data_IF_182905808401
#
_entry.id   IF_182905808401
#
_cell.length_a   1.000
_cell.length_b   1.000
_cell.length_c   1.000
_cell.angle_alpha   90.00
_cell.angle_beta   90.00
_cell.angle_gamma   90.00
#
_symmetry.space_group_name_H-M   'P 1'
#
loop_
_entity.id
_entity.type
_entity.pdbx_description
1 polymer ?
#
# COMPACT_ATOMS: atom_id res chain seq x y z
N UNK A 1 33.42 22.52 28.98
CA UNK A 1 33.20 22.10 27.57
C UNK A 1 32.71 20.32 27.30
N UNK A 2 33.39 19.88 28.06
CA UNK A 2 33.35 18.55 27.54
C UNK A 2 31.48 17.51 27.87
N UNK A 3 30.87 18.22 28.30
CA UNK A 3 29.34 17.84 28.73
C UNK A 3 28.11 18.27 27.74
N UNK A 4 28.66 19.35 26.94
CA UNK A 4 27.67 19.69 26.13
C UNK A 4 28.38 18.80 24.60
N UNK A 5 29.11 18.82 24.34
CA UNK A 5 29.46 17.94 23.02
C UNK A 5 28.81 16.47 23.42
N UNK A 6 28.54 15.99 24.88
CA UNK A 6 28.27 14.55 24.51
C UNK A 6 26.67 14.68 24.84
N UNK A 7 25.97 15.55 25.41
CA UNK A 7 24.41 15.99 25.17
C UNK A 7 24.19 16.10 23.74
N UNK A 8 24.49 16.81 23.04
CA UNK A 8 24.72 16.75 21.40
C UNK A 8 24.57 15.38 20.87
N UNK A 9 25.50 14.76 20.56
CA UNK A 9 26.04 13.32 20.32
C UNK A 9 24.48 12.48 20.62
N UNK A 10 24.85 12.51 22.06
CA UNK A 10 23.35 11.48 22.90
C UNK A 10 22.05 12.18 21.97
N UNK A 11 21.46 13.02 21.72
CA UNK A 11 20.32 13.96 21.01
C UNK A 11 20.33 13.44 19.68
N UNK A 12 21.82 13.40 19.04
CA UNK A 12 21.75 12.49 17.77
C UNK A 12 21.50 11.49 17.44
N UNK A 13 21.70 10.88 18.59
CA UNK A 13 21.50 9.18 18.54
C UNK A 13 20.04 8.67 19.03
N UNK A 14 19.12 10.12 19.72
CA UNK A 14 18.03 9.22 20.14
C UNK A 14 16.82 9.77 18.80
N UNK A 15 17.37 10.69 18.16
CA UNK A 15 16.66 11.22 16.85
C UNK A 15 16.70 10.16 15.63
N UNK A 16 17.53 9.39 15.73
CA UNK A 16 18.15 8.00 14.80
C UNK A 16 17.16 6.92 14.71
N UNK A 17 16.88 6.46 16.27
CA UNK A 17 16.79 5.58 16.44
C UNK A 17 14.97 5.55 17.06
N UNK A 18 14.09 6.50 16.25
CA UNK A 18 12.73 7.21 16.36
C UNK A 18 12.19 7.34 14.89
N UNK A 19 12.81 6.68 13.70
CA UNK A 19 12.90 6.50 12.96
C UNK A 19 12.40 4.70 12.26
N UNK A 20 10.96 4.99 12.74
CA UNK A 20 10.51 3.82 12.75
C UNK A 20 10.13 4.02 11.09
N UNK A 21 10.08 4.07 10.14
CA UNK A 21 9.56 3.50 8.87
C UNK A 21 8.08 2.73 8.96
N UNK A 22 7.58 3.48 8.74
CA UNK A 22 6.09 2.62 8.72
C UNK A 22 6.09 2.10 7.38
N UNK A 23 6.62 1.16 7.18
CA UNK A 23 6.21 0.20 6.34
C UNK A 23 4.99 -0.16 5.67
N UNK A 24 4.87 0.78 4.87
CA UNK A 24 3.40 0.67 3.76
C UNK A 24 3.50 -0.89 3.50
N UNK A 25 2.21 -1.78 4.04
CA UNK A 25 2.11 -3.24 3.43
C UNK A 25 1.81 -3.15 1.93
N UNK A 26 2.09 -3.84 0.91
CA UNK A 26 2.07 -4.01 -0.52
C UNK A 26 0.92 -5.15 -0.41
N UNK A 27 0.37 -5.27 -1.50
CA UNK A 27 -1.07 -6.14 -1.61
C UNK A 27 -0.67 -6.65 -3.36
N UNK A 28 -0.82 -7.53 -3.89
CA UNK A 28 -0.91 -7.75 -4.92
C UNK A 28 -2.52 -7.83 -5.53
N UNK A 29 -3.07 -7.41 -6.30
CA UNK A 29 -4.53 -7.76 -6.50
C UNK A 29 -5.06 -7.96 -7.79
N UNK A 30 -5.92 -8.42 -7.78
CA UNK A 30 -6.53 -9.10 -9.79
C UNK A 30 -7.26 -9.38 -9.18
N UNK A 31 -8.66 -8.94 -10.78
CA UNK A 31 -9.90 -9.19 -10.67
C UNK A 31 -10.02 -9.91 -11.80
N UNK A 32 -11.63 -10.34 -12.34
CA UNK A 32 -11.47 -10.85 -13.36
C UNK A 32 -13.68 -11.01 -13.58
N UNK A 33 -13.79 -9.92 -14.27
CA UNK A 33 -15.30 -10.41 -14.62
C UNK A 33 -15.07 -10.68 -16.09
N UNK A 34 -16.59 -10.30 -16.92
CA UNK A 34 -16.74 -10.92 -18.18
C UNK A 34 -16.35 -10.00 -18.83
N UNK A 35 -16.62 -8.42 -18.77
CA UNK A 35 -16.54 -7.33 -19.58
C UNK A 35 -15.45 -6.68 -19.28
N UNK A 36 -14.64 -6.66 -18.04
CA UNK A 36 -13.01 -6.13 -17.95
C UNK A 36 -12.22 -6.84 -16.89
N UNK A 37 -10.57 -6.66 -16.62
CA UNK A 37 -10.32 -7.63 -15.77
C UNK A 37 -9.11 -6.88 -15.41
N UNK A 38 -8.60 -7.09 -14.42
CA UNK A 38 -7.43 -5.97 -14.05
C UNK A 38 -6.30 -6.44 -12.70
N UNK A 39 -5.17 -6.26 -13.10
CA UNK A 39 -4.59 -6.73 -11.90
C UNK A 39 -3.32 -5.68 -11.74
N UNK A 40 -2.91 -5.45 -10.21
CA UNK A 40 -2.24 -4.44 -9.94
C UNK A 40 -1.89 -4.53 -8.37
N UNK A 41 -0.85 -3.65 -8.06
CA UNK A 41 -0.61 -3.44 -6.67
C UNK A 41 -0.68 -2.42 -5.56
N UNK A 42 -1.34 -2.59 -4.34
CA UNK A 42 -1.81 -1.58 -3.53
C UNK A 42 -1.43 -1.80 -2.65
N UNK A 43 -0.60 -0.24 -2.30
CA UNK A 43 0.33 -0.05 -0.92
C UNK A 43 -0.63 0.74 0.12
N UNK A 44 -0.69 -0.10 1.48
CA UNK A 44 -1.46 -0.17 2.22
C UNK A 44 -0.88 0.28 3.57
N UNK A 45 -1.69 0.94 4.64
CA UNK A 45 -1.28 1.16 6.22
C UNK A 45 -2.02 0.16 6.66
N UNK A 46 -1.78 -0.96 7.99
CA UNK A 46 -2.68 -1.70 8.59
C UNK A 46 -3.36 -0.29 9.72
N UNK A 47 -5.00 -0.95 9.71
CA UNK A 47 -5.27 -0.19 11.14
C UNK A 47 -4.81 -1.11 12.30
N UNK A 48 -3.74 -0.70 13.12
CA UNK A 48 -3.54 -1.14 14.40
C UNK A 48 -2.94 -2.84 14.00
N UNK A 49 -3.90 -3.34 14.89
CA UNK A 49 -3.40 -5.04 14.38
C UNK A 49 -5.32 -5.45 14.03
N UNK A 50 -5.36 -5.34 12.82
CA UNK A 50 -6.66 -5.72 12.77
C UNK A 50 -7.31 -6.54 11.94
N UNK A 51 -6.02 -6.70 11.20
CA UNK A 51 -5.93 -7.50 9.12
C UNK A 51 -6.71 -6.35 8.56
N UNK A 52 -7.23 -4.65 8.90
CA UNK A 52 -7.34 -4.07 8.24
C UNK A 52 -6.82 -2.63 7.63
N UNK A 53 -6.75 -2.53 6.06
CA UNK A 53 -6.01 -1.76 5.79
C UNK A 53 -6.62 -0.64 5.04
N UNK A 54 -5.60 0.48 5.20
CA UNK A 54 -5.96 1.62 4.30
C UNK A 54 -5.40 1.92 3.36
N UNK A 55 -5.95 1.43 2.63
CA UNK A 55 -5.30 1.57 0.98
C UNK A 55 -4.82 2.76 0.68
N UNK A 56 -3.57 3.29 0.36
CA UNK A 56 -3.10 4.30 0.42
C UNK A 56 -2.47 4.83 -1.27
N UNK A 57 -2.70 3.53 -2.04
CA UNK A 57 -1.95 4.08 -3.19
C UNK A 57 -2.27 2.63 -4.21
N UNK A 58 -2.19 2.70 -5.21
CA UNK A 58 -2.78 1.73 -6.54
C UNK A 58 -1.96 2.03 -7.63
N UNK A 59 -1.17 1.03 -8.15
CA UNK A 59 -0.66 0.98 -9.40
C UNK A 59 -1.11 -0.50 -10.07
N UNK A 60 -0.95 -0.65 -11.62
CA UNK A 60 -1.62 -1.59 -12.48
C UNK A 60 -2.25 -0.77 -13.68
N UNK A 61 -2.66 -2.29 -14.16
CA UNK A 61 -3.38 -2.25 -15.62
C UNK A 61 -4.48 -3.08 -15.74
N UNK A 62 -5.77 -2.00 -16.25
CA UNK A 62 -7.22 -3.03 -16.65
C UNK A 62 -6.77 -2.64 -17.89
N UNK A 63 -7.76 -4.15 -18.46
CA UNK A 63 -8.19 -4.38 -19.77
C UNK A 63 -9.69 -4.51 -19.88
N UNK A 64 -10.40 -4.26 -20.73
CA UNK A 64 -11.48 -4.21 -21.49
C UNK A 64 -11.81 -4.13 -22.96
N UNK A 65 -12.84 -4.28 -23.84
CA UNK A 65 -12.73 -4.17 -24.63
C UNK A 65 -12.19 -3.48 -26.05
N UNK A 66 -12.33 -2.33 -25.24
CA UNK A 66 -11.53 -0.89 -26.23
C UNK A 66 -9.86 -1.02 -26.36
N UNK A 67 -9.60 -1.91 -24.68
CA UNK A 67 -7.86 -1.79 -24.79
C UNK A 67 -7.45 -2.06 -23.38
N UNK A 68 -6.00 -1.66 -22.86
CA UNK A 68 -5.53 -1.72 -21.70
C UNK A 68 -5.23 -0.24 -21.76
N UNK A 69 -5.47 -0.11 -19.81
CA UNK A 69 -5.39 1.25 -19.25
C UNK A 69 -4.47 1.22 -18.02
N UNK A 70 -3.70 2.16 -17.70
CA UNK A 70 -3.15 1.91 -16.60
C UNK A 70 -3.64 2.16 -15.69
N UNK A 71 -3.59 2.21 -14.07
CA UNK A 71 -4.00 2.75 -12.96
C UNK A 71 -3.17 4.02 -12.54
N UNK A 72 -3.78 5.28 -12.55
CA UNK A 72 -3.32 6.58 -12.70
C UNK A 72 -2.94 6.74 -11.33
N UNK A 73 -3.67 7.12 -10.41
CA UNK A 73 -4.12 7.15 -9.17
C UNK A 73 -5.42 6.53 -8.19
N UNK A 74 -5.14 6.29 -6.70
CA UNK A 74 -6.10 5.77 -5.85
C UNK A 74 -7.09 7.36 -5.98
N UNK A 75 -8.50 6.79 -6.20
CA UNK A 75 -9.33 7.62 -5.97
C UNK A 75 -9.68 8.21 -4.56
N UNK A 76 -10.09 9.71 -3.95
CA UNK A 76 -10.33 10.01 -2.86
C UNK A 76 -11.83 9.34 -1.86
N UNK A 77 -11.85 9.19 -0.66
CA UNK A 77 -12.91 9.01 -0.16
C UNK A 77 -13.72 9.36 -0.56
N UNK A 78 -15.51 8.45 -0.91
CA UNK A 78 -16.59 8.74 -0.98
C UNK A 78 -16.79 9.70 -2.30
N UNK A 79 -15.82 9.28 -3.29
CA UNK A 79 -15.79 9.62 -4.67
C UNK A 79 -16.62 9.17 -5.77
N UNK A 80 -16.13 7.87 -5.47
CA UNK A 80 -16.56 6.91 -6.75
C UNK A 80 -17.41 5.83 -5.59
N UNK A 81 -18.85 5.24 -6.21
CA UNK A 81 -19.21 4.77 -5.41
C UNK A 81 -19.46 3.94 -4.11
N UNK A 82 -19.07 5.15 -3.04
CA UNK A 82 -19.05 5.07 -1.87
C UNK A 82 -18.10 4.74 -1.04
N UNK A 83 -17.14 4.59 -2.10
CA UNK A 83 -15.69 4.05 -1.64
C UNK A 83 -15.26 5.00 -0.25
N UNK A 84 -14.36 3.83 0.38
CA UNK A 84 -14.15 4.26 1.66
C UNK A 84 -12.41 3.61 1.56
N UNK A 85 -11.93 2.85 0.43
CA UNK A 85 -10.52 2.19 0.15
C UNK A 85 -9.95 1.60 1.35
N UNK A 86 -11.02 0.41 1.88
CA UNK A 86 -10.48 -0.20 2.70
C UNK A 86 -10.53 -1.77 2.36
N UNK A 87 -9.46 -2.62 2.63
CA UNK A 87 -8.74 -3.67 2.52
C UNK A 87 -9.20 -4.71 3.54
N UNK A 88 -9.60 -5.77 3.76
CA UNK A 88 -9.92 -6.73 4.45
C UNK A 88 -9.34 -8.16 4.34
N UNK A 89 -7.74 -8.38 4.84
CA UNK A 89 -7.31 -9.10 4.76
C UNK A 89 -6.70 -10.40 5.29
N UNK A 90 -8.24 -11.02 6.08
CA UNK A 90 -8.73 -11.45 7.56
C UNK A 90 -8.32 -12.83 6.86
N UNK A 91 -7.62 -13.73 7.38
CA UNK A 91 -6.91 -15.00 7.27
C UNK A 91 -8.31 -16.15 7.08
N UNK A 92 -9.46 -15.98 7.19
CA UNK A 92 -10.10 -16.69 7.69
C UNK A 92 -11.02 -16.79 6.04
N UNK A 93 -10.45 -17.81 5.53
CA UNK A 93 -11.71 -18.49 4.23
C UNK A 93 -13.10 -18.81 4.77
N UNK A 94 -13.93 -18.26 4.50
CA UNK A 94 -15.29 -18.31 5.04
C UNK A 94 -15.53 -19.66 4.69
N UNK A 95 -16.13 -20.33 6.05
CA UNK A 95 -16.63 -21.19 6.21
C UNK A 95 -17.35 -22.35 5.44
N UNK A 96 -17.89 -21.49 4.76
CA UNK A 96 -19.04 -21.93 3.91
C UNK A 96 -18.18 -21.43 2.54
N UNK A 97 -18.16 -22.46 1.30
CA UNK A 97 -17.58 -22.53 0.05
C UNK A 97 -18.18 -20.58 -0.96
N UNK A 98 -18.25 -19.78 -0.05
CA UNK A 98 -18.16 -18.33 -0.79
C UNK A 98 -16.76 -17.92 -1.24
N UNK A 99 -16.40 -17.20 -1.44
CA UNK A 99 -15.35 -16.71 -1.88
C UNK A 99 -14.88 -16.17 -0.71
N UNK A 100 -13.46 -15.93 -0.50
CA UNK A 100 -12.91 -14.97 0.49
C UNK A 100 -13.28 -13.36 0.40
N UNK A 101 -13.55 -12.75 1.58
CA UNK A 101 -14.29 -11.46 1.36
C UNK A 101 -13.13 -10.41 1.58
N UNK A 102 -12.48 -9.34 -0.04
CA UNK A 102 -11.45 -8.62 0.68
C UNK A 102 -11.94 -7.16 0.50
N UNK A 103 -13.16 -7.35 0.47
CA UNK A 103 -13.24 -5.45 0.47
C UNK A 103 -14.81 -5.77 1.58
N UNK A 104 -15.44 -4.51 1.83
CA UNK A 104 -16.72 -4.45 1.89
C UNK A 104 -17.54 -3.69 0.74
N UNK A 105 -18.90 -3.37 0.91
CA UNK A 105 -19.10 -2.94 -0.03
C UNK A 105 -18.89 -1.29 -0.39
N UNK A 106 -17.98 -0.94 0.02
CA UNK A 106 -17.73 0.12 -0.54
C UNK A 106 -16.42 0.41 -0.92
N UNK A 107 -15.62 -0.54 -0.51
CA UNK A 107 -14.75 -1.33 -1.48
C UNK A 107 -13.23 0.04 -1.48
N UNK A 108 -12.44 -0.16 -2.54
CA UNK A 108 -11.26 0.58 -2.84
C UNK A 108 -11.68 0.71 -4.49
N UNK A 109 -11.32 2.53 -4.65
CA UNK A 109 -11.80 2.73 -6.28
C UNK A 109 -10.30 3.34 -6.70
N UNK A 110 -9.95 3.26 -7.79
CA UNK A 110 -8.58 3.93 -8.58
C UNK A 110 -8.94 4.45 -9.98
N UNK A 111 -8.44 5.25 -10.57
CA UNK A 111 -8.82 6.33 -11.46
C UNK A 111 -7.88 5.38 -12.90
N UNK A 112 -8.50 5.67 -14.11
CA UNK A 112 -7.75 4.74 -15.17
C UNK A 112 -7.02 6.26 -15.98
N UNK A 113 -5.85 6.07 -16.69
CA UNK A 113 -5.33 7.16 -17.35
C UNK A 113 -6.26 7.48 -18.72
N UNK A 114 -6.99 6.90 -19.02
CA UNK A 114 -8.80 7.36 -20.21
C UNK A 114 -9.44 8.09 -19.18
N UNK A 115 -9.55 8.20 -17.80
CA UNK A 115 -10.33 9.05 -17.37
C UNK A 115 -11.56 7.98 -16.81
N UNK A 116 -11.59 6.99 -16.96
CA UNK A 116 -12.14 5.81 -16.24
C UNK A 116 -11.97 5.69 -14.97
N UNK A 117 -12.90 5.40 -13.87
CA UNK A 117 -13.31 4.94 -12.68
C UNK A 117 -13.28 3.72 -12.25
N UNK A 118 -12.51 2.62 -11.88
CA UNK A 118 -12.59 1.52 -10.95
C UNK A 118 -12.97 1.36 -9.59
N UNK A 119 -14.02 0.99 -9.38
CA UNK A 119 -13.95 0.29 -7.56
C UNK A 119 -14.46 -0.89 -7.97
N UNK A 120 -13.42 -1.63 -6.92
CA UNK A 120 -13.43 -3.23 -6.65
C UNK A 120 -14.39 -3.49 -4.84
N UNK A 121 -14.73 -4.26 -4.93
CA UNK A 121 -15.50 -4.43 -3.85
C UNK A 121 -16.29 -5.54 -3.49
N UNK A 122 -16.65 -6.24 -2.34
CA UNK A 122 -17.61 -7.32 -2.15
C UNK A 122 -19.27 -6.95 -1.27
N UNK A 123 -19.83 -7.23 -2.52
CA UNK A 123 -21.36 -6.29 -2.27
C UNK A 123 -22.57 -7.72 -2.76
N UNK A 124 -23.14 -8.22 -1.94
CA UNK A 124 -24.80 -9.16 -1.80
C UNK A 124 -23.99 -9.81 -1.87
N UNK A 125 -22.66 -10.78 -1.45
CA UNK A 125 -22.26 -12.27 -1.23
C UNK A 125 -21.11 -12.20 -1.89
N UNK A 126 -21.24 -11.07 -3.27
CA UNK A 126 -20.49 -11.43 -3.86
C UNK A 126 -18.99 -10.39 -4.50
N UNK A 127 -17.65 -10.82 -4.86
CA UNK A 127 -16.83 -9.98 -5.77
C UNK A 127 -17.48 -9.07 -6.76
N UNK A 128 -17.53 -7.97 -6.91
CA UNK A 128 -18.10 -7.15 -7.94
C UNK A 128 -16.69 -5.59 -8.20
N UNK A 129 -16.60 -5.71 -9.68
CA UNK A 129 -16.00 -4.05 -10.13
C UNK A 129 -16.80 -3.76 -11.22
N UNK A 130 -17.16 -2.58 -10.74
CA UNK A 130 -17.48 -1.44 -11.00
C UNK A 130 -16.56 -0.66 -11.68
N UNK A 131 -17.02 -0.42 -13.09
CA UNK A 131 -16.30 1.00 -13.94
C UNK A 131 -17.27 2.04 -14.39
N UNK A 132 -16.59 3.10 -14.50
CA UNK A 132 -17.69 4.12 -14.92
C UNK A 132 -16.53 5.84 -14.93
N UNK A 133 -17.42 6.34 -15.59
CA UNK A 133 -16.78 7.78 -15.38
C UNK A 133 -17.03 8.58 -13.56
N UNK A 134 -16.38 9.47 -13.01
CA UNK A 134 -16.38 9.57 -11.24
C UNK A 134 -17.81 10.06 -11.16
N UNK A 135 -18.76 10.42 -12.15
CA UNK A 135 -20.20 11.07 -11.96
C UNK A 135 -20.79 10.59 -12.93
N UNK A 136 -20.44 9.63 -13.60
CA UNK A 136 -21.09 9.30 -14.76
C UNK A 136 -22.07 7.86 -14.52
N UNK A 137 -22.80 6.97 -15.85
CA UNK A 137 -23.09 5.76 -15.73
C UNK A 137 -22.06 5.09 -15.30
N UNK A 138 -22.58 3.91 -14.12
CA UNK A 138 -21.45 3.37 -13.78
C UNK A 138 -21.54 1.67 -14.28
N UNK A 139 -21.27 1.03 -14.31
CA UNK A 139 -21.15 -0.59 -15.15
C UNK A 139 -20.64 -1.45 -14.14
N UNK A 140 -21.75 -2.14 -13.14
CA UNK A 140 -21.03 -2.81 -12.20
C UNK A 140 -21.17 -4.55 -13.11
N UNK A 141 -19.94 -5.38 -12.69
CA UNK A 141 -20.36 -6.93 -12.78
C UNK A 141 -19.82 -7.66 -11.65
N UNK A 142 -19.98 -8.41 -11.26
CA UNK A 142 -20.09 -10.11 -10.62
C UNK A 142 -18.50 -10.64 -11.29
N UNK A 143 -17.72 -10.00 -10.55
CA UNK A 143 -15.91 -10.26 -10.75
C UNK A 143 -15.48 -11.52 -9.23
N UNK A 144 -14.39 -12.56 -10.15
CA UNK A 144 -13.71 -13.15 -8.88
C UNK A 144 -12.60 -12.22 -8.84
N UNK A 145 -12.39 -11.97 -7.47
CA UNK A 145 -11.43 -11.47 -6.77
C UNK A 145 -10.14 -11.83 -6.32
N UNK A 146 -9.16 -11.57 -6.23
CA UNK A 146 -7.76 -12.23 -5.61
C UNK A 146 -6.76 -11.49 -4.84
N UNK A 147 -6.50 -11.39 -3.73
CA UNK A 147 -5.81 -10.48 -3.20
C UNK A 147 -4.09 -11.28 -2.48
N UNK A 148 -3.21 -10.73 -2.67
CA UNK A 148 -2.43 -11.70 -2.19
C UNK A 148 -1.39 -10.58 -1.06
N UNK A 149 -1.01 -10.46 0.23
CA UNK A 149 -0.35 -9.83 1.02
C UNK A 149 1.16 -10.28 0.66
N UNK A 150 1.55 -9.22 -0.15
CA UNK A 150 3.53 -9.43 -0.35
C UNK A 150 4.25 -9.04 1.24
N UNK A 151 4.92 -9.96 1.17
CA UNK A 151 6.16 -9.90 2.46
C UNK A 151 6.82 -8.73 2.58
N UNK A 152 6.74 -7.91 3.53
CA UNK A 152 8.28 -6.35 3.73
C UNK A 152 8.95 -6.83 2.90
N UNK A 153 9.59 -6.09 2.15
CA UNK A 153 10.69 -6.38 1.73
C UNK A 153 12.23 -5.66 2.54
N UNK A 154 13.28 -6.61 3.05
CA UNK A 154 13.71 -6.19 3.65
C UNK A 154 14.99 -4.89 3.65
N UNK A 155 14.81 -3.71 4.74
CA UNK A 155 15.60 -2.53 4.35
C UNK A 155 16.86 -2.73 3.54
N UNK A 156 16.66 -1.75 2.64
CA UNK A 156 18.23 -1.88 1.94
C UNK A 156 19.44 -1.76 2.72
N UNK A 157 20.12 -2.85 2.71
CA UNK A 157 21.51 -2.96 3.64
C UNK A 157 22.43 -1.30 3.47
N UNK A 158 22.08 -0.82 2.22
CA UNK A 158 22.81 0.62 2.38
C UNK A 158 22.59 1.72 3.04
N UNK A 159 21.17 1.13 4.49
CA UNK A 159 20.81 1.97 5.48
C UNK A 159 21.70 1.84 6.65
N UNK A 160 21.82 0.21 7.02
CA UNK A 160 22.82 -0.09 7.79
C UNK A 160 24.20 -0.10 7.41
N UNK A 161 25.11 0.11 6.07
CA UNK A 161 25.94 0.88 5.83
C UNK A 161 25.80 2.52 5.53
N UNK A 162 25.06 2.83 5.83
CA UNK A 162 25.28 4.57 6.01
C UNK A 162 25.33 4.73 7.43
N UNK A 163 24.81 3.95 8.23
CA UNK A 163 24.96 4.05 9.42
C UNK A 163 26.25 4.13 10.09
N UNK A 164 26.87 2.24 9.88
CA UNK A 164 28.45 2.23 10.29
C UNK A 164 29.33 2.80 9.56
N UNK A 165 28.80 3.69 8.45
CA UNK A 165 30.01 4.70 7.85
C UNK A 165 30.05 5.98 8.41
N UNK A 166 28.99 6.14 8.98
CA UNK A 166 29.18 7.20 10.01
C UNK A 166 30.09 7.08 11.15
N UNK A 167 29.84 5.95 11.88
CA UNK A 167 30.83 5.19 12.79
C UNK A 167 32.00 5.72 12.46
N UNK A 168 32.97 4.82 10.97
CA UNK A 168 33.81 4.51 10.68
C UNK A 168 34.24 6.15 10.72
N UNK A 169 34.03 7.01 10.15
CA UNK A 169 34.31 8.53 9.39
C UNK A 169 34.72 8.85 10.89
N UNK A 170 33.79 8.94 12.27
CA UNK A 170 34.03 9.46 13.45
C UNK A 170 34.84 9.09 14.47
N UNK A 171 35.03 7.65 13.97
CA UNK A 171 36.10 6.82 14.55
C UNK A 171 37.66 7.25 14.18
N UNK A 172 37.53 7.22 12.97
CA UNK A 172 38.98 8.12 12.18
C UNK A 172 39.58 9.53 12.84
N UNK A 173 38.33 9.98 12.91
CA UNK A 173 38.61 11.53 13.40
C UNK A 173 39.08 11.45 14.89
N UNK A 174 39.01 10.80 15.33
CA UNK A 174 39.10 11.09 17.02
C UNK A 174 40.55 9.70 16.98
N UNK A 175 40.75 9.19 16.51
CA UNK A 175 42.01 8.66 15.93
C UNK A 175 43.07 9.41 15.72
N UNK A 176 42.65 10.30 14.60
CA UNK A 176 43.73 11.12 14.33
C UNK A 176 43.49 12.72 15.20
N UNK A 177 43.05 13.14 16.05
CA UNK A 177 43.11 13.91 17.17
C UNK A 177 44.08 13.35 18.18
N UNK A 178 44.11 12.09 18.57
CA UNK A 178 44.52 11.02 19.26
C UNK A 178 46.50 11.27 19.37
N UNK A 179 46.80 11.32 18.16
CA UNK A 179 48.09 10.66 17.14
C UNK A 179 48.43 11.92 16.79
N UNK A 180 48.20 13.28 16.08
CA UNK A 180 48.69 14.52 15.82
C UNK A 180 48.62 15.99 16.99
#
# INVERSE_FOLDING_TARGET
MKHRTLGLCILALVTLAISSTAHADTFDFSFSGILFSGSGTFTATEEGATDVYDVTGATGTIRDWAGSSNISSLVGLNNFNGNDNKLIFSGVASPFFLPTKFFDANGVSFALADGDVINVNDSRGSGYAVIGAPKGLALPEVATIGIVKNSPVPEPSSLALFGTGIFGIAGAIRLKLRFG
#
